data_IF_776069762883
#
_entry.id   IF_776069762883
#
_cell.length_a   1.000
_cell.length_b   1.000
_cell.length_c   1.000
_cell.angle_alpha   90.00
_cell.angle_beta   90.00
_cell.angle_gamma   90.00
#
_symmetry.space_group_name_H-M   'P 1'
#
loop_
_entity.id
_entity.type
_entity.pdbx_description
1 polymer ?
#
# COMPACT_ATOMS: atom_id res chain seq x y z
N UNK A 1 -5.62 -8.59 25.60
CA UNK A 1 -5.55 -7.92 24.93
C UNK A 1 -4.61 -8.83 23.78
N UNK A 2 -5.27 -9.24 22.48
CA UNK A 2 -4.85 -9.76 21.88
C UNK A 2 -3.41 -8.57 21.14
N UNK A 3 -1.99 -8.91 21.16
CA UNK A 3 -1.27 -7.84 20.41
C UNK A 3 -0.86 -9.08 19.19
N UNK A 4 -1.25 -8.59 17.63
CA UNK A 4 -0.47 -9.00 16.58
C UNK A 4 0.90 -9.17 16.79
N UNK A 5 1.59 -9.96 16.64
CA UNK A 5 2.89 -10.18 16.73
C UNK A 5 3.11 -10.17 14.87
N UNK A 6 3.86 -9.30 14.82
CA UNK A 6 4.90 -8.74 13.60
C UNK A 6 6.04 -9.38 13.28
N UNK A 7 6.07 -10.41 12.39
CA UNK A 7 6.91 -11.29 11.81
C UNK A 7 8.30 -10.48 11.48
N UNK A 8 9.14 -10.45 11.44
CA UNK A 8 10.67 -9.65 10.86
C UNK A 8 10.83 -9.78 9.57
N UNK A 9 10.97 -9.19 8.21
CA UNK A 9 11.08 -8.68 7.08
C UNK A 9 9.66 -9.31 6.37
N UNK A 10 8.66 -9.41 6.79
CA UNK A 10 7.72 -10.47 6.41
C UNK A 10 6.99 -8.86 5.53
N UNK A 11 6.04 -9.53 4.73
CA UNK A 11 5.11 -8.61 4.13
C UNK A 11 3.14 -8.14 4.07
N UNK A 12 3.02 -7.23 5.02
CA UNK A 12 1.11 -7.62 4.86
C UNK A 12 0.70 -6.52 3.99
N UNK A 13 -0.26 -7.15 3.41
CA UNK A 13 -0.87 -6.61 2.31
C UNK A 13 -2.46 -7.02 2.95
N UNK A 14 -2.89 -4.89 2.85
CA UNK A 14 -4.24 -4.64 3.61
C UNK A 14 -4.84 -3.86 2.16
N UNK A 15 -6.16 -4.88 2.27
CA UNK A 15 -7.39 -4.10 1.07
C UNK A 15 -8.15 -3.22 2.07
N UNK A 16 -8.61 -2.56 1.16
CA UNK A 16 -9.71 -0.59 1.30
C UNK A 16 -9.96 -1.32 2.91
N UNK A 17 -9.79 0.49 3.45
CA UNK A 17 -10.20 0.70 4.94
C UNK A 17 -9.16 0.20 5.99
N UNK A 18 -7.71 0.18 5.85
CA UNK A 18 -6.70 0.16 6.65
C UNK A 18 -6.36 1.69 6.88
N UNK A 19 -7.11 2.16 7.86
CA UNK A 19 -6.83 3.98 8.73
C UNK A 19 -6.22 3.80 9.94
N UNK A 20 -5.54 2.86 10.35
CA UNK A 20 -4.53 3.19 11.13
C UNK A 20 -3.34 2.79 11.07
N UNK A 21 -2.98 4.24 10.43
CA UNK A 21 -1.40 4.72 10.59
C UNK A 21 -0.66 4.49 12.00
N UNK A 22 -0.94 4.21 13.18
CA UNK A 22 -0.62 3.90 14.30
C UNK A 22 0.31 2.64 14.21
N UNK A 23 -0.79 1.44 13.66
CA UNK A 23 -0.47 -0.09 13.39
C UNK A 23 1.00 -0.06 12.19
N UNK A 24 0.32 0.57 11.08
CA UNK A 24 1.78 0.95 10.04
C UNK A 24 2.73 1.08 10.55
N UNK A 25 2.76 2.04 11.40
CA UNK A 25 4.08 2.44 12.51
C UNK A 25 4.63 1.41 12.85
N UNK A 26 3.67 0.07 13.81
CA UNK A 26 4.40 -0.48 14.36
C UNK A 26 5.28 -1.90 13.77
N UNK A 27 4.71 -1.98 12.55
CA UNK A 27 4.82 -2.63 11.70
C UNK A 27 6.10 -2.28 10.60
N UNK A 28 6.33 -0.84 10.66
CA UNK A 28 7.72 -0.48 10.59
C UNK A 28 8.68 -0.72 11.34
N UNK A 29 8.44 -0.27 12.84
CA UNK A 29 9.43 -0.23 13.95
C UNK A 29 9.86 -1.94 14.06
N UNK A 30 8.99 -2.98 13.43
CA UNK A 30 9.31 -4.31 13.43
C UNK A 30 10.66 -4.91 12.37
N UNK A 31 10.84 -4.31 11.48
CA UNK A 31 11.85 -4.07 10.18
C UNK A 31 10.92 -4.91 8.88
N UNK A 32 9.39 -4.49 9.10
CA UNK A 32 8.63 -5.08 8.05
C UNK A 32 7.90 -4.18 7.40
N UNK A 33 7.68 -5.03 5.98
CA UNK A 33 6.76 -4.17 5.30
C UNK A 33 5.18 -4.60 5.30
N UNK A 34 4.57 -3.39 4.60
CA UNK A 34 3.17 -3.32 4.11
C UNK A 34 2.91 -2.53 3.11
N UNK A 35 1.60 -3.28 2.42
CA UNK A 35 1.29 -2.71 1.17
C UNK A 35 -0.01 -2.25 1.09
N UNK A 36 -0.64 -0.91 1.47
CA UNK A 36 -2.44 -0.92 1.63
C UNK A 36 -2.86 -0.46 0.70
N UNK A 37 -3.80 -0.57 0.00
CA UNK A 37 -4.36 -0.35 -0.99
C UNK A 37 -5.50 1.17 -0.67
N UNK A 38 -5.00 2.19 -0.88
CA UNK A 38 -6.26 3.38 -1.08
C UNK A 38 -7.47 3.34 -1.74
N UNK A 39 -8.38 3.57 -0.80
CA UNK A 39 -9.97 4.16 -1.77
C UNK A 39 -9.90 5.13 -2.57
N UNK A 40 -9.55 6.43 -1.79
CA UNK A 40 -9.05 7.37 -2.89
C UNK A 40 -7.81 8.32 -2.83
N UNK A 41 -7.42 9.10 -3.63
CA UNK A 41 -6.57 9.68 -4.01
C UNK A 41 -6.90 10.66 -3.05
N UNK A 42 -6.17 10.16 -2.00
CA UNK A 42 -5.81 11.80 -0.63
C UNK A 42 -4.76 12.49 -1.29
N UNK A 43 -3.99 12.31 -2.40
CA UNK A 43 -3.43 13.02 -3.08
C UNK A 43 -4.23 13.64 -4.40
N UNK A 44 -4.42 14.36 -4.35
CA UNK A 44 -5.31 15.06 -5.60
C UNK A 44 -4.45 15.22 -6.55
N UNK A 45 -3.63 14.44 -7.09
CA UNK A 45 -3.02 15.23 -8.78
C UNK A 45 -4.12 15.23 -9.46
N UNK A 46 -4.20 16.18 -9.94
CA UNK A 46 -5.34 16.61 -11.39
C UNK A 46 -5.39 15.85 -12.65
N UNK A 47 -3.94 14.75 -12.92
CA UNK A 47 -4.08 13.93 -14.06
C UNK A 47 -4.59 12.85 -14.17
N UNK A 48 -5.74 12.37 -14.92
CA UNK A 48 -5.56 10.80 -15.27
C UNK A 48 -4.18 10.08 -15.57
N UNK A 49 -4.35 8.91 -15.00
CA UNK A 49 -3.01 8.04 -15.43
C UNK A 49 -3.71 7.46 -16.48
N UNK A 50 -1.99 7.82 -17.64
CA UNK A 50 -2.59 6.63 -18.81
C UNK A 50 -2.93 5.44 -19.11
N UNK A 51 -3.78 5.19 -20.01
CA UNK A 51 -3.59 3.56 -19.84
C UNK A 51 -2.04 2.95 -19.66
N UNK A 52 -1.27 1.78 -19.39
CA UNK A 52 -0.33 1.40 -19.03
C UNK A 52 1.04 2.66 -18.48
N UNK A 53 0.16 3.30 -17.27
CA UNK A 53 1.53 3.87 -16.72
C UNK A 53 1.65 3.96 -15.19
N UNK A 54 2.53 3.43 -14.75
CA UNK A 54 3.04 3.42 -13.74
C UNK A 54 3.53 4.38 -12.79
N UNK A 55 3.16 4.70 -11.82
CA UNK A 55 3.46 6.27 -10.83
C UNK A 55 4.20 5.77 -9.64
N UNK A 56 5.59 6.17 -9.41
CA UNK A 56 6.17 5.82 -8.10
C UNK A 56 6.70 7.24 -7.66
N UNK A 57 6.36 7.49 -6.56
CA UNK A 57 6.89 8.76 -5.78
C UNK A 57 6.68 8.40 -4.60
N UNK A 58 7.74 8.85 -3.78
CA UNK A 58 7.85 9.04 -2.35
C UNK A 58 6.87 10.10 -2.03
N UNK A 59 6.02 10.07 -0.61
CA UNK A 59 5.01 11.07 -0.30
C UNK A 59 5.42 10.82 1.25
N UNK A 60 5.21 12.38 1.73
CA UNK A 60 5.81 12.50 3.62
C UNK A 60 3.93 12.71 4.07
N UNK A 61 2.99 12.79 4.89
CA UNK A 61 1.78 12.64 5.36
C UNK A 61 1.59 13.79 6.33
N UNK A 62 1.12 15.22 5.23
CA UNK A 62 1.65 16.53 5.93
C UNK A 62 -0.19 16.61 6.62
N UNK A 63 -1.02 15.46 7.35
CA UNK A 63 -1.71 15.99 8.35
C UNK A 63 -1.15 15.35 9.80
N UNK A 64 -1.04 17.16 10.30
CA UNK A 64 -0.81 17.03 11.83
C UNK A 64 -0.60 15.42 12.79
N UNK A 65 -2.26 15.30 12.85
CA UNK A 65 -2.13 13.82 13.48
C UNK A 65 -1.78 12.39 13.17
N UNK A 66 -1.34 12.25 11.24
CA UNK A 66 -0.77 11.62 10.64
C UNK A 66 0.65 11.38 11.17
N UNK A 67 1.40 12.98 11.41
CA UNK A 67 2.73 13.07 11.11
C UNK A 67 2.94 12.41 12.54
N UNK A 68 2.37 12.76 13.47
CA UNK A 68 2.56 12.59 15.05
C UNK A 68 2.63 11.35 14.80
N UNK A 69 1.85 10.04 14.13
CA UNK A 69 1.37 8.51 14.38
C UNK A 69 2.31 7.66 13.33
N UNK A 70 2.87 8.67 12.19
CA UNK A 70 3.98 7.83 11.11
C UNK A 70 4.75 9.10 10.85
N UNK A 71 5.99 9.32 11.41
CA UNK A 71 6.88 10.51 10.93
C UNK A 71 7.91 10.28 9.64
N UNK A 72 7.75 9.56 9.53
CA UNK A 72 8.76 8.35 8.11
C UNK A 72 7.81 8.92 6.75
N UNK A 73 8.55 9.16 5.78
CA UNK A 73 7.87 9.02 4.71
C UNK A 73 7.52 7.64 4.05
N UNK A 74 6.41 7.58 2.94
CA UNK A 74 5.86 6.32 2.03
C UNK A 74 6.22 6.25 0.92
N UNK A 75 6.51 5.50 0.51
CA UNK A 75 6.09 5.15 -0.92
C UNK A 75 4.79 4.98 -1.45
N UNK A 76 4.21 5.73 -2.82
CA UNK A 76 3.01 5.95 -3.22
C UNK A 76 3.11 5.50 -4.10
N UNK A 77 2.39 4.01 -5.29
CA UNK A 77 2.82 3.03 -6.31
C UNK A 77 1.11 3.77 -7.17
N UNK A 78 1.07 4.29 -7.80
CA UNK A 78 0.16 3.85 -9.08
C UNK A 78 0.11 2.96 -9.70
N UNK A 79 -1.20 2.00 -10.35
CA UNK A 79 -0.89 1.19 -10.80
C UNK A 79 -2.26 1.40 -12.01
N UNK A 80 -2.31 0.98 -13.36
CA UNK A 80 -3.60 0.35 -13.62
C UNK A 80 -3.42 -0.63 -14.22
N UNK A 81 -4.71 -0.98 -14.33
CA UNK A 81 -5.14 -2.73 -14.17
C UNK A 81 -5.77 -2.79 -15.80
N UNK A 82 -4.78 -2.89 -17.02
CA UNK A 82 -5.70 -2.97 -18.24
C UNK A 82 -6.72 -4.58 -18.01
N UNK A 83 -6.87 -5.82 -17.15
CA UNK A 83 -7.35 -6.57 -17.12
C UNK A 83 -8.67 -6.19 -16.94
N UNK A 84 -8.85 -5.33 -15.52
CA UNK A 84 -10.45 -5.00 -14.88
C UNK A 84 -10.44 -3.57 -15.05
N UNK A 85 -10.22 -2.91 -16.25
CA UNK A 85 -10.29 -1.37 -16.12
C UNK A 85 -10.19 -0.67 -15.30
N UNK A 86 -9.44 -0.96 -14.16
CA UNK A 86 -9.55 -0.50 -13.19
C UNK A 86 -7.98 0.39 -12.77
N UNK A 87 -7.75 1.36 -11.86
CA UNK A 87 -6.97 2.27 -11.43
C UNK A 87 -6.60 1.59 -9.75
N UNK A 88 -5.31 1.50 -9.14
CA UNK A 88 -5.38 0.93 -8.01
C UNK A 88 -3.96 1.76 -7.58
N UNK A 89 -4.04 2.53 -6.24
CA UNK A 89 -3.00 3.20 -5.44
C UNK A 89 -2.59 2.30 -3.73
N UNK A 90 -1.51 2.80 -4.45
CA UNK A 90 -1.07 1.69 -2.89
C UNK A 90 0.52 2.45 -2.04
N UNK A 91 0.16 2.65 -1.05
CA UNK A 91 1.18 2.86 0.08
C UNK A 91 1.88 1.75 0.60
N UNK A 92 3.11 2.26 0.62
CA UNK A 92 4.20 1.40 1.25
C UNK A 92 5.70 2.05 1.90
N UNK A 93 6.11 0.86 2.81
CA UNK A 93 7.09 1.70 3.33
C UNK A 93 8.17 0.65 2.51
N UNK A 94 8.01 0.11 1.68
CA UNK A 94 9.09 -0.63 0.71
C UNK A 94 9.49 0.01 -0.25
N UNK A 95 10.98 0.18 0.05
CA UNK A 95 12.21 1.06 -0.89
C UNK A 95 12.74 0.18 -2.03
N UNK A 96 12.66 -1.02 -1.32
CA UNK A 96 13.90 -2.40 -2.40
C UNK A 96 13.50 -3.34 -3.12
N UNK A 97 11.91 -3.07 -3.54
CA UNK A 97 11.55 -3.89 -4.62
C UNK A 97 10.82 -2.78 -5.99
N UNK A 98 10.63 -3.13 -6.81
CA UNK A 98 9.58 -2.43 -7.77
C UNK A 98 8.39 -2.31 -7.57
N UNK A 99 8.24 -0.97 -8.31
CA UNK A 99 6.58 -0.56 -8.18
C UNK A 99 5.83 -1.55 -8.92
N UNK A 100 6.07 -2.02 -9.98
CA UNK A 100 5.48 -3.69 -10.59
C UNK A 100 5.57 -4.74 -9.64
N UNK A 101 6.58 -5.30 -8.85
CA UNK A 101 6.57 -5.79 -7.97
C UNK A 101 5.34 -5.96 -6.58
N UNK A 102 5.39 -4.38 -6.37
CA UNK A 102 4.76 -4.31 -5.06
C UNK A 102 2.92 -4.65 -5.84
N UNK A 103 2.20 -4.23 -7.30
CA UNK A 103 1.25 -4.38 -7.56
C UNK A 103 1.09 -5.77 -7.88
N UNK A 104 2.03 -6.56 -8.44
CA UNK A 104 2.32 -8.12 -8.60
C UNK A 104 1.77 -8.52 -6.99
N UNK A 105 2.51 -8.30 -6.16
CA UNK A 105 1.93 -8.71 -4.38
C UNK A 105 0.41 -8.67 -4.27
N UNK A 106 -0.03 -7.58 -4.65
CA UNK A 106 -1.41 -7.22 -4.27
C UNK A 106 -2.27 -8.04 -5.38
N UNK A 107 -1.74 -8.04 -6.83
CA UNK A 107 -2.45 -9.66 -7.45
C UNK A 107 -3.06 -10.27 -6.84
N UNK A 108 -1.27 -11.17 -6.47
CA UNK A 108 -1.51 -12.58 -5.83
C UNK A 108 -2.14 -12.44 -5.10
N UNK A 109 -2.40 -11.74 -3.47
CA UNK A 109 -3.67 -11.94 -3.02
C UNK A 109 -4.55 -11.52 -2.95
N UNK A 110 -5.02 -11.04 -4.63
CA UNK A 110 -6.87 -11.30 -4.91
C UNK A 110 -6.76 -13.11 -5.51
N UNK A 111 -6.13 -13.32 -6.04
CA UNK A 111 -5.97 -14.86 -6.83
C UNK A 111 -6.02 -15.67 -5.64
N UNK A 112 -5.48 -15.70 -4.35
CA UNK A 112 -5.86 -16.41 -3.41
C UNK A 112 -7.52 -16.56 -2.57
N UNK A 113 -7.92 -15.43 -2.66
CA UNK A 113 -9.66 -15.27 -2.48
C UNK A 113 -10.45 -15.73 -3.46
N UNK A 114 -10.19 -15.27 -4.46
CA UNK A 114 -10.20 -16.63 -6.13
C UNK A 114 -10.56 -17.96 -5.82
N UNK A 115 -9.60 -18.52 -5.44
CA UNK A 115 -9.43 -19.74 -5.49
C UNK A 115 -9.60 -20.79 -4.15
N UNK A 116 -10.37 -20.09 -3.53
CA UNK A 116 -11.43 -20.18 -1.98
C UNK A 116 -12.45 -20.61 -2.13
N UNK A 117 -13.00 -20.20 -3.35
CA UNK A 117 -14.49 -20.04 -4.00
C UNK A 117 -14.54 -21.08 -5.18
N UNK A 118 -14.14 -22.25 -5.06
CA UNK A 118 -14.04 -23.67 -6.30
C UNK A 118 -14.65 -24.63 -5.88
#
# INVERSE_FOLDING_TARGET
MCSIHYELNAYYIFDRAYDSFKELYRIHLTDSFFVVRLKYTMVKWKRRIPKNALTDAEVKMTGYLSEKKYPESFRLIRYYDEEDDREFTFLTNTTHISALNIANLYKKRWLVEYSSNG
#
